data_IF_600236935295
#
_entry.id   IF_600236935295
#
_cell.length_a   1.000
_cell.length_b   1.000
_cell.length_c   1.000
_cell.angle_alpha   90.00
_cell.angle_beta   90.00
_cell.angle_gamma   90.00
#
_symmetry.space_group_name_H-M   'P 1'
#
loop_
_entity.id
_entity.type
_entity.pdbx_description
1 polymer ?
#
# COMPACT_ATOMS: atom_id res chain seq x y z
N UNK A 1 13.42 -12.04 0.30
CA UNK A 1 13.25 -10.95 -0.39
C UNK A 1 14.08 -9.54 -0.35
N UNK A 2 15.18 -9.68 0.66
CA UNK A 2 16.55 -8.39 0.87
C UNK A 2 15.68 -7.50 1.81
N UNK A 3 15.19 -7.52 2.48
CA UNK A 3 14.28 -6.20 3.31
C UNK A 3 14.98 -6.67 4.60
N UNK A 4 14.98 -5.43 5.19
CA UNK A 4 15.79 -5.58 6.71
C UNK A 4 14.86 -6.65 7.79
N UNK A 5 15.78 -7.96 8.19
CA UNK A 5 14.87 -7.95 9.59
C UNK A 5 15.33 -7.46 10.59
N UNK A 6 13.77 -7.84 11.18
CA UNK A 6 13.84 -7.17 12.88
C UNK A 6 14.11 -7.92 13.51
N UNK A 7 13.80 -7.46 14.70
CA UNK A 7 14.12 -8.43 15.59
C UNK A 7 12.25 -8.88 16.39
N UNK A 8 11.75 -9.91 16.75
CA UNK A 8 10.65 -10.29 17.03
C UNK A 8 11.01 -10.19 18.77
N UNK A 9 10.19 -8.63 19.11
CA UNK A 9 10.66 -8.41 20.57
C UNK A 9 9.95 -8.86 21.75
N UNK A 10 9.12 -10.05 21.44
CA UNK A 10 8.58 -11.13 22.24
C UNK A 10 9.09 -12.85 22.27
N UNK A 11 10.07 -13.15 21.01
CA UNK A 11 10.37 -14.18 20.58
C UNK A 11 11.84 -14.24 21.03
N UNK A 12 12.64 -12.72 20.77
CA UNK A 12 14.07 -12.90 20.55
C UNK A 12 14.32 -13.04 19.08
N UNK A 13 13.90 -13.74 18.31
CA UNK A 13 13.95 -14.30 17.01
C UNK A 13 14.17 -12.96 15.74
N UNK A 14 14.61 -13.34 15.04
CA UNK A 14 14.60 -12.20 13.58
C UNK A 14 13.62 -12.63 13.29
N UNK A 15 12.66 -11.07 12.59
CA UNK A 15 11.73 -11.49 12.33
C UNK A 15 12.10 -11.14 10.68
N UNK A 16 11.92 -12.28 9.78
CA UNK A 16 11.31 -12.64 8.36
C UNK A 16 10.32 -11.93 8.01
N UNK A 17 9.92 -10.71 7.29
CA UNK A 17 8.96 -10.21 6.77
C UNK A 17 8.85 -10.51 5.08
N UNK A 18 7.65 -11.24 4.30
CA UNK A 18 7.95 -11.53 3.60
C UNK A 18 7.01 -10.11 2.78
N UNK A 19 6.49 -9.96 1.73
CA UNK A 19 5.65 -9.32 0.50
C UNK A 19 4.78 -8.35 1.46
N UNK A 20 3.72 -9.22 1.71
CA UNK A 20 2.47 -8.83 3.08
C UNK A 20 2.75 -8.32 3.92
N UNK A 21 3.82 -8.88 4.60
CA UNK A 21 4.26 -7.99 6.23
C UNK A 21 4.51 -6.12 6.00
N UNK A 22 5.19 -6.44 4.70
CA UNK A 22 5.88 -5.48 4.46
C UNK A 22 5.09 -4.27 4.04
N UNK A 23 3.89 -4.62 2.56
CA UNK A 23 3.01 -3.56 2.57
C UNK A 23 2.30 -3.56 3.64
N UNK A 24 1.97 -4.08 4.14
CA UNK A 24 0.97 -4.19 5.45
C UNK A 24 1.56 -3.00 6.98
N UNK A 25 2.96 -3.41 7.41
CA UNK A 25 3.46 -1.80 8.22
C UNK A 25 3.96 -0.70 7.30
N UNK A 26 3.93 -1.03 5.93
CA UNK A 26 4.29 0.77 5.32
C UNK A 26 2.72 1.62 5.36
N UNK A 27 1.75 0.75 5.09
CA UNK A 27 0.64 1.31 5.02
C UNK A 27 -0.04 1.62 6.64
N UNK A 28 0.53 1.08 7.27
CA UNK A 28 -0.32 1.26 9.09
C UNK A 28 1.16 2.34 9.25
N UNK A 29 2.10 2.39 8.77
CA UNK A 29 2.98 3.57 9.64
C UNK A 29 2.23 5.19 8.57
N UNK A 30 2.22 5.13 7.11
CA UNK A 30 1.68 6.08 6.69
C UNK A 30 -0.05 6.74 7.28
N UNK A 31 -1.21 5.49 7.55
CA UNK A 31 -2.61 6.04 8.44
C UNK A 31 -2.13 6.79 9.62
N UNK A 32 -1.05 6.36 9.94
CA UNK A 32 -0.40 6.83 11.68
C UNK A 32 -0.14 8.02 11.26
N UNK A 33 1.15 8.60 10.28
CA UNK A 33 0.87 10.00 10.17
C UNK A 33 0.18 10.59 9.06
N UNK A 34 -1.24 10.62 9.10
CA UNK A 34 -2.15 10.75 9.12
C UNK A 34 -3.21 11.31 10.30
N UNK A 35 -2.91 10.63 11.36
CA UNK A 35 -3.15 10.97 12.48
C UNK A 35 -4.37 9.86 13.28
N UNK A 36 -4.29 8.37 12.64
CA UNK A 36 -5.05 7.48 13.05
C UNK A 36 -4.00 7.24 14.19
N UNK A 37 -4.72 6.42 15.16
CA UNK A 37 -4.39 5.51 16.45
C UNK A 37 -3.74 4.35 15.62
N UNK A 38 -2.70 3.70 16.28
CA UNK A 38 -2.07 2.43 15.67
C UNK A 38 -3.03 0.88 16.10
N UNK A 39 -3.92 1.00 16.97
CA UNK A 39 -4.91 0.18 16.73
C UNK A 39 -5.76 0.23 16.02
N UNK A 40 -6.06 1.24 15.54
CA UNK A 40 -6.68 1.64 14.13
C UNK A 40 -6.28 1.46 12.77
N UNK A 41 -5.64 1.85 12.98
CA UNK A 41 -4.54 1.88 11.56
C UNK A 41 -4.03 -0.11 11.16
N UNK A 42 -4.22 -0.58 12.03
CA UNK A 42 -3.73 -1.85 11.88
C UNK A 42 -5.07 -2.81 11.56
N UNK A 43 -6.35 -2.56 12.43
CA UNK A 43 -7.92 -2.70 12.26
C UNK A 43 -7.81 -2.31 10.79
N UNK A 44 -8.08 -1.46 9.95
CA UNK A 44 -8.37 -1.11 9.14
C UNK A 44 -7.05 -1.61 7.94
N UNK A 45 -5.64 -1.72 7.97
CA UNK A 45 -5.09 -2.73 7.40
C UNK A 45 -5.59 -4.56 7.41
N UNK A 46 -5.83 -4.65 7.85
CA UNK A 46 -6.41 -6.03 8.21
C UNK A 46 -7.77 -6.12 7.74
N UNK A 47 -8.58 -5.70 7.55
CA UNK A 47 -9.84 -4.86 6.48
C UNK A 47 -9.75 -5.04 5.32
N UNK A 48 -8.46 -4.42 4.83
CA UNK A 48 -8.12 -4.18 3.63
C UNK A 48 -7.74 -5.02 3.02
N UNK A 49 -8.59 -5.60 2.13
CA UNK A 49 -8.58 -7.27 0.88
C UNK A 49 -7.15 -7.83 0.48
N UNK A 50 -6.82 -8.79 0.93
CA UNK A 50 -5.42 -9.36 -0.02
C UNK A 50 -5.73 -8.95 -1.19
N UNK A 51 -6.64 -9.00 -2.49
CA UNK A 51 -6.68 -8.55 -3.80
C UNK A 51 -5.76 -7.24 -3.74
N UNK A 52 -5.98 -6.11 -3.27
CA UNK A 52 -6.15 -4.66 -3.07
C UNK A 52 -4.28 -4.50 -2.54
N UNK A 53 -3.89 -4.91 -1.25
CA UNK A 53 -2.40 -5.09 -0.80
C UNK A 53 -1.57 -5.76 -2.26
N UNK A 54 -2.15 -7.31 -2.95
CA UNK A 54 -1.50 -7.50 -4.02
C UNK A 54 -1.47 -6.62 -5.24
N UNK A 55 -2.48 -6.21 -5.67
CA UNK A 55 -2.76 -4.97 -6.64
C UNK A 55 -1.77 -3.95 -6.94
N UNK A 56 -1.85 -3.23 -5.57
CA UNK A 56 0.01 -2.52 -5.04
C UNK A 56 0.66 -2.89 -5.72
N UNK A 57 1.37 -3.87 -4.61
CA UNK A 57 2.40 -4.27 -4.72
C UNK A 57 2.84 -5.03 -6.04
N UNK A 58 2.56 -5.33 -6.94
CA UNK A 58 2.02 -5.96 -8.30
C UNK A 58 2.65 -4.50 -9.45
N UNK A 59 2.18 -3.59 -8.56
CA UNK A 59 2.20 -2.11 -9.61
C UNK A 59 3.58 -2.21 -9.29
N UNK A 60 3.59 -1.83 -7.52
CA UNK A 60 5.38 -1.11 -7.45
C UNK A 60 5.81 -2.20 -8.05
N UNK A 61 6.07 -3.54 -8.18
CA UNK A 61 7.13 -4.50 -8.66
C UNK A 61 7.46 -4.25 -9.76
N UNK A 62 6.35 -4.06 -10.99
CA UNK A 62 6.13 -3.68 -12.05
C UNK A 62 7.02 -2.05 -12.73
N UNK A 63 7.11 -0.98 -11.99
CA UNK A 63 7.77 -0.22 -11.79
C UNK A 63 9.26 -0.58 -11.74
N UNK A 64 9.67 -0.93 -10.42
CA UNK A 64 11.16 -1.50 -10.20
C UNK A 64 11.42 -2.18 -10.84
N UNK A 65 11.01 -3.28 -11.79
CA UNK A 65 11.69 -4.03 -12.92
C UNK A 65 11.26 -3.46 -14.16
N UNK A 66 11.26 -2.73 -14.24
CA UNK A 66 10.79 -1.71 -15.35
C UNK A 66 12.56 -1.56 -15.71
N UNK A 67 13.44 -1.14 -15.37
CA UNK A 67 14.96 -0.44 -15.77
C UNK A 67 14.86 0.89 -15.82
N UNK A 68 13.49 1.35 -15.41
CA UNK A 68 13.72 2.88 -15.52
C UNK A 68 14.01 3.27 -14.03
N UNK A 69 14.75 4.38 -13.53
CA UNK A 69 15.57 4.99 -12.74
C UNK A 69 14.13 5.67 -11.85
N UNK A 70 13.73 4.96 -10.86
CA UNK A 70 11.94 5.39 -10.08
C UNK A 70 12.33 6.82 -9.57
N UNK A 71 13.59 8.10 -9.60
CA UNK A 71 13.70 8.93 -9.35
C UNK A 71 13.52 10.20 -10.43
N UNK A 72 13.26 9.51 -11.79
CA UNK A 72 13.48 10.20 -12.81
C UNK A 72 12.47 10.59 -12.68
N UNK A 73 10.95 9.89 -12.36
CA UNK A 73 9.77 9.80 -12.45
C UNK A 73 9.09 11.34 -11.90
N UNK A 74 10.07 12.06 -11.06
CA UNK A 74 9.34 13.16 -10.32
C UNK A 74 9.24 14.52 -11.61
N UNK A 75 10.52 14.16 -12.42
CA UNK A 75 10.62 15.49 -13.32
C UNK A 75 9.97 15.29 -14.56
N UNK A 76 9.36 14.23 -15.37
CA UNK A 76 8.83 13.94 -16.52
C UNK A 76 8.06 12.88 -17.04
N UNK A 77 7.23 12.45 -18.11
CA UNK A 77 6.23 11.51 -18.55
C UNK A 77 5.38 10.76 -17.54
N UNK A 78 4.16 11.31 -18.17
CA UNK A 78 2.92 11.28 -17.50
C UNK A 78 2.46 9.85 -17.86
N UNK A 79 2.95 9.06 -18.32
CA UNK A 79 2.01 7.14 -18.36
C UNK A 79 2.32 6.70 -17.05
N UNK A 80 3.84 6.96 -16.55
CA UNK A 80 4.16 6.02 -15.38
C UNK A 80 3.31 6.16 -13.87
N UNK A 81 3.01 7.41 -14.09
CA UNK A 81 1.97 8.15 -12.77
C UNK A 81 0.97 7.57 -12.80
N UNK A 82 0.39 8.08 -13.68
CA UNK A 82 -1.53 7.20 -13.92
C UNK A 82 -1.81 6.18 -13.52
N UNK A 83 -0.72 5.39 -13.51
CA UNK A 83 -0.91 3.58 -13.08
C UNK A 83 -0.70 3.56 -11.81
N UNK A 84 -0.76 4.62 -10.68
CA UNK A 84 -0.72 4.87 -9.48
C UNK A 84 -1.73 4.11 -9.01
N UNK A 85 -1.50 3.34 -8.31
CA UNK A 85 -2.73 3.19 -6.69
C UNK A 85 -3.13 3.88 -5.75
N UNK A 86 -4.28 4.63 -5.80
CA UNK A 86 -4.31 5.87 -4.65
C UNK A 86 -5.00 5.26 -3.90
N UNK A 87 -4.81 5.42 -2.23
CA UNK A 87 -5.85 5.27 -1.42
C UNK A 87 -6.22 6.32 -0.78
N UNK A 88 -7.68 6.43 -0.85
CA UNK A 88 -8.66 8.13 -0.21
C UNK A 88 -9.23 7.20 0.72
N UNK A 89 -9.36 8.37 1.84
CA UNK A 89 -9.74 8.00 3.37
C UNK A 89 -10.48 9.31 3.81
N UNK A 90 -11.54 9.02 4.52
CA UNK A 90 -12.27 10.17 5.68
C UNK A 90 -11.47 9.98 6.70
N UNK A 91 -10.77 10.65 7.40
CA UNK A 91 -10.30 10.53 8.51
C UNK A 91 -10.50 10.50 9.39
N UNK A 92 -11.46 11.21 9.78
CA UNK A 92 -12.29 11.35 10.59
C UNK A 92 -13.61 10.37 10.97
N UNK A 93 -14.33 9.70 9.94
CA UNK A 93 -14.65 8.84 9.33
C UNK A 93 -14.09 7.73 10.34
N UNK A 94 -13.03 7.72 9.71
CA UNK A 94 -12.42 6.19 10.17
C UNK A 94 -12.15 6.26 11.52
N UNK A 95 -11.67 7.43 12.61
CA UNK A 95 -11.93 7.66 13.64
C UNK A 95 -13.10 7.11 14.31
N UNK A 96 -14.35 7.53 13.63
CA UNK A 96 -15.53 7.30 14.33
C UNK A 96 -16.08 6.03 14.19
N UNK A 97 -15.72 4.45 13.50
CA UNK A 97 -15.89 3.55 13.64
C UNK A 97 -15.82 2.70 14.63
N UNK A 98 -16.53 2.26 15.21
CA UNK A 98 -16.60 1.23 16.59
C UNK A 98 -15.46 0.02 15.95
N UNK A 99 -15.73 -0.73 14.84
CA UNK A 99 -15.47 -1.85 14.67
C UNK A 99 -15.27 -1.70 13.03
N UNK A 100 -14.17 -1.71 11.79
CA UNK A 100 -13.94 -1.31 10.56
C UNK A 100 -14.89 -2.66 10.21
N UNK A 101 -14.59 -3.78 10.55
CA UNK A 101 -14.92 -5.06 10.14
C UNK A 101 -16.81 -5.31 10.31
N UNK A 102 -16.92 -4.96 10.95
CA UNK A 102 -18.56 -5.26 11.48
C UNK A 102 -19.19 -3.93 10.85
N UNK A 103 -18.42 -2.88 10.70
CA UNK A 103 -19.35 -1.81 10.23
C UNK A 103 -18.75 -1.65 8.66
N UNK A 104 -18.52 -2.50 7.95
CA UNK A 104 -17.66 -2.96 6.04
C UNK A 104 -18.19 -1.73 5.67
N UNK A 105 -19.66 -1.68 5.60
CA UNK A 105 -20.14 -0.60 4.36
C UNK A 105 -20.28 1.18 4.89
N UNK A 106 -19.97 1.08 5.95
CA UNK A 106 -19.59 2.23 6.50
C UNK A 106 -17.57 2.35 6.46
N UNK A 107 -17.09 1.17 6.61
CA UNK A 107 -15.68 1.55 6.26
C UNK A 107 -15.49 1.82 4.93
N UNK A 108 -15.88 1.07 4.14
CA UNK A 108 -15.98 1.25 2.37
C UNK A 108 -16.43 2.72 1.74
N UNK A 109 -17.13 3.33 2.58
CA UNK A 109 -17.16 4.59 2.54
C UNK A 109 -16.88 5.80 2.70
N UNK A 110 -15.64 5.37 3.94
CA UNK A 110 -14.54 6.15 4.19
C UNK A 110 -12.81 5.54 4.02
N UNK A 111 -12.98 4.60 3.14
CA UNK A 111 -11.52 3.75 2.92
C UNK A 111 -11.71 3.67 1.30
N UNK A 112 -11.37 4.60 0.29
CA UNK A 112 -11.37 3.53 -1.26
C UNK A 112 -10.14 3.49 -1.35
N UNK A 113 -9.50 2.16 -2.61
CA UNK A 113 -8.23 2.64 -3.55
C UNK A 113 -8.71 2.77 -4.96
N UNK A 114 -8.27 3.52 -5.44
CA UNK A 114 -8.55 3.39 -6.79
C UNK A 114 -6.85 3.60 -7.37
N UNK A 115 -7.04 3.35 -8.99
CA UNK A 115 -5.69 3.49 -10.06
C UNK A 115 -5.92 5.04 -9.90
N UNK A 116 -5.16 5.79 -10.27
CA UNK A 116 -5.07 7.32 -10.12
C UNK A 116 -5.59 7.67 -11.68
N UNK A 117 -5.96 7.21 -12.86
CA UNK A 117 -6.67 7.43 -13.96
C UNK A 117 -7.73 7.34 -13.62
N UNK A 118 -8.73 6.74 -12.22
CA UNK A 118 -9.79 7.01 -11.81
C UNK A 118 -10.49 7.86 -10.94
N UNK A 119 -9.36 8.99 -10.19
CA UNK A 119 -9.17 9.57 -9.19
C UNK A 119 -10.45 10.30 -9.16
N UNK A 120 -10.79 11.14 -10.34
CA UNK A 120 -12.13 11.81 -10.68
C UNK A 120 -13.36 11.55 -10.76
N UNK A 121 -13.10 10.14 -10.74
CA UNK A 121 -14.73 9.06 -10.90
C UNK A 121 -14.96 9.21 -9.49
N UNK A 122 -13.82 8.12 -8.94
CA UNK A 122 -13.64 7.61 -7.05
C UNK A 122 -14.12 9.13 -6.57
N UNK A 123 -13.39 10.46 -6.78
CA UNK A 123 -13.92 11.46 -5.95
C UNK A 123 -15.37 11.67 -6.46
N UNK A 124 -15.91 11.68 -6.97
CA UNK A 124 -16.95 12.24 -7.72
C UNK A 124 -17.99 11.64 -6.75
N UNK A 125 -17.83 10.09 -6.87
CA UNK A 125 -18.48 8.89 -6.26
C UNK A 125 -18.54 9.11 -5.04
N UNK A 126 -17.79 9.52 -4.04
CA UNK A 126 -17.90 9.54 -2.74
C UNK A 126 -18.42 11.11 -2.28
N UNK A 127 -18.42 12.13 -2.67
CA UNK A 127 -18.82 13.27 -2.13
C UNK A 127 -18.15 13.72 -1.72
N UNK A 128 -17.99 15.33 -2.33
CA UNK A 128 -16.78 16.16 -2.01
C UNK A 128 -17.18 16.90 -0.25
N UNK A 129 -18.07 16.32 0.45
CA UNK A 129 -18.87 17.01 1.32
C UNK A 129 -18.16 16.83 2.70
N UNK A 130 -17.06 15.97 2.75
CA UNK A 130 -15.90 15.25 3.49
C UNK A 130 -14.36 15.80 3.21
N UNK A 131 -13.83 16.36 3.85
CA UNK A 131 -12.34 16.09 4.11
C UNK A 131 -11.62 14.94 3.53
N UNK A 132 -11.52 14.26 2.55
CA UNK A 132 -10.25 13.14 2.38
C UNK A 132 -9.03 13.49 2.00
N UNK A 133 -8.37 12.60 3.20
CA UNK A 133 -6.65 12.42 2.93
C UNK A 133 -6.83 11.79 1.56
N UNK A 134 -5.71 11.80 0.40
CA UNK A 134 -4.96 10.80 -0.20
C UNK A 134 -3.77 10.61 -0.10
N UNK A 135 -3.25 9.67 -0.51
CA UNK A 135 -1.90 9.17 -0.60
C UNK A 135 -1.83 8.07 -1.52
N UNK A 136 0.04 7.99 -2.29
CA UNK A 136 0.01 7.33 -3.56
C UNK A 136 0.81 5.53 -3.27
N UNK A 137 0.09 4.92 -2.44
CA UNK A 137 0.01 3.64 -2.10
C UNK A 137 1.19 2.89 -3.15
N UNK A 138 1.20 2.88 -4.23
CA UNK A 138 2.17 2.32 -5.00
C UNK A 138 3.60 3.15 -5.03
N UNK A 139 3.51 4.54 -5.13
CA UNK A 139 4.29 5.65 -4.38
C UNK A 139 5.29 5.04 -3.38
N UNK A 140 4.50 5.26 -2.28
CA UNK A 140 5.14 4.35 -0.50
C UNK A 140 5.82 3.21 -0.59
N UNK A 141 5.57 2.01 -1.73
CA UNK A 141 6.21 1.08 -2.00
C UNK A 141 8.06 1.22 -2.33
N UNK A 142 7.77 2.41 -3.38
CA UNK A 142 8.88 2.74 -4.29
C UNK A 142 9.68 3.38 -3.02
N UNK A 143 9.38 4.48 -2.65
CA UNK A 143 10.38 5.05 -1.89
C UNK A 143 10.87 4.31 -0.47
N UNK A 144 10.60 3.34 0.08
CA UNK A 144 10.75 2.61 1.02
C UNK A 144 11.69 1.47 0.00
N UNK A 145 11.27 1.04 -1.08
CA UNK A 145 12.49 0.18 -1.95
C UNK A 145 14.03 1.06 -2.17
N UNK A 146 13.61 2.50 -2.36
CA UNK A 146 14.85 3.47 -2.93
C UNK A 146 15.53 3.89 -1.58
N UNK A 147 14.93 4.03 -0.30
CA UNK A 147 15.83 4.10 0.91
C UNK A 147 16.16 3.31 0.93
N UNK A 148 15.57 1.69 0.98
CA UNK A 148 16.46 0.65 1.27
C UNK A 148 17.24 0.53 0.95
N UNK A 149 17.35 0.83 -0.71
CA UNK A 149 18.35 0.47 -1.87
C UNK A 149 20.34 1.27 -1.14
N UNK A 150 19.41 2.58 -0.83
CA UNK A 150 20.48 3.78 -1.17
C UNK A 150 21.34 3.41 0.61
N UNK A 151 20.72 2.83 1.61
CA UNK A 151 20.66 2.60 3.14
C UNK A 151 21.46 1.51 3.60
N UNK A 152 20.45 0.39 2.96
CA UNK A 152 20.36 -0.98 3.20
C UNK A 152 21.27 -1.86 2.37
N UNK A 153 21.49 -1.71 0.63
CA UNK A 153 22.04 -2.53 0.26
C UNK A 153 21.00 -3.54 -0.99
N UNK A 154 19.47 -2.82 -0.60
CA UNK A 154 18.79 -3.49 -1.23
C UNK A 154 18.80 -4.03 -2.63
N UNK A 155 18.93 -4.60 -3.29
CA UNK A 155 18.58 -4.90 -4.92
C UNK A 155 17.01 -4.53 -4.75
N UNK A 156 16.75 -3.50 -5.84
CA UNK A 156 14.97 -2.76 -6.33
C UNK A 156 14.70 -4.19 -7.59
N UNK A 157 15.54 -4.68 -8.22
CA UNK A 157 15.12 -5.61 -8.92
C UNK A 157 14.36 -6.78 -8.08
N UNK A 158 15.41 -7.29 -7.03
CA UNK A 158 14.99 -8.51 -6.46
C UNK A 158 13.81 -8.43 -6.05
N UNK A 159 13.62 -6.97 -5.15
CA UNK A 159 12.60 -6.30 -4.56
C UNK A 159 11.37 -6.54 -5.86
N UNK A 160 11.68 -5.90 -6.37
CA UNK A 160 10.39 -5.62 -7.47
C UNK A 160 9.92 -6.96 -7.64
N UNK A 161 10.50 -7.73 -8.46
CA UNK A 161 10.25 -9.08 -8.34
C UNK A 161 9.40 -10.13 -7.56
N UNK A 162 10.46 -9.76 -6.53
CA UNK A 162 9.45 -10.45 -4.56
C UNK A 162 7.53 -9.90 -4.63
N UNK A 163 8.06 -8.59 -5.15
CA UNK A 163 6.38 -7.83 -4.92
C UNK A 163 4.97 -8.60 -5.82
N UNK A 164 6.08 -8.37 -7.54
CA UNK A 164 5.23 -9.00 -8.11
C UNK A 164 4.56 -10.37 -8.32
N UNK A 165 5.84 -11.18 -7.88
CA UNK A 165 5.50 -12.39 -7.60
C UNK A 165 4.52 -13.20 -6.82
N UNK A 166 4.74 -12.12 -5.84
CA UNK A 166 3.17 -12.47 -4.64
C UNK A 166 2.01 -12.04 -5.08
N UNK A 167 1.81 -10.70 -6.12
CA UNK A 167 0.99 -10.01 -6.52
C UNK A 167 -0.12 -11.34 -7.25
N UNK A 168 1.16 -11.92 -8.39
CA UNK A 168 0.55 -13.39 -8.87
C UNK A 168 -0.23 -14.52 -8.52
N UNK A 169 0.57 -14.43 -7.57
CA UNK A 169 0.22 -15.79 -6.72
C UNK A 169 -0.87 -15.48 -6.11
N UNK A 170 -1.10 -14.15 -5.52
CA UNK A 170 -2.47 -13.91 -4.38
C UNK A 170 -3.99 -13.54 -6.08
N UNK A 171 -3.49 -13.62 -7.01
CA UNK A 171 -4.70 -13.37 -8.03
C UNK A 171 -4.93 -14.82 -8.45
N UNK A 172 -4.41 -15.55 -8.39
CA UNK A 172 -3.93 -16.67 -8.92
C UNK A 172 -5.19 -17.74 -7.80
N UNK A 173 -4.87 -17.96 -6.76
CA UNK A 173 -5.04 -18.20 -5.26
C UNK A 173 -6.41 -17.70 -5.76
N UNK A 174 -6.85 -16.47 -5.42
CA UNK A 174 -8.98 -15.92 -5.65
C UNK A 174 -9.43 -16.21 -6.74
N UNK A 175 -9.07 -16.61 -7.60
CA UNK A 175 -9.73 -17.28 -9.21
C UNK A 175 -10.44 -18.40 -8.97
N UNK A 176 -9.16 -19.49 -8.24
CA UNK A 176 -9.86 -21.39 -7.98
C UNK A 176 -11.13 -21.12 -6.77
N UNK A 177 -11.55 -20.05 -6.19
CA UNK A 177 -12.06 -19.98 -5.06
C UNK A 177 -13.73 -19.46 -4.89
#
# INVERSE_FOLDING_TARGET
MGFPAGVNVGSGQRAEYDAPAIVRILFAFELMQFGLRPERAVMIVRAMGWELAARIAGRAGEQLCSGLDPREYEEGVGETYEAADLVLFDPLGLIGLADPKDEGWATAQTLLVTPRSELAHAVDAIGLDRRHAVFNATHLLIEAALYLSDNEGLDLQSFGKALRDWAIVTDAVERDD
#
